data_IF_930528361270
#
_entry.id   IF_930528361270
#
_cell.length_a   1.000
_cell.length_b   1.000
_cell.length_c   1.000
_cell.angle_alpha   90.00
_cell.angle_beta   90.00
_cell.angle_gamma   90.00
#
_symmetry.space_group_name_H-M   'P 1'
#
loop_
_entity.id
_entity.type
_entity.pdbx_description
1 polymer ?
#
# COMPACT_ATOMS: atom_id res chain seq x y z
N UNK A 1 -8.49 -17.95 8.76
CA UNK A 1 -7.21 -17.65 8.08
C UNK A 1 -7.36 -15.68 7.31
N UNK A 2 -8.57 -15.90 6.46
CA UNK A 2 -9.45 -14.81 6.19
C UNK A 2 -9.61 -13.72 6.78
N UNK A 3 -10.58 -13.90 7.58
CA UNK A 3 -11.09 -12.92 8.81
C UNK A 3 -9.68 -12.28 9.44
N UNK A 4 -8.91 -13.64 9.62
CA UNK A 4 -7.45 -12.42 10.41
C UNK A 4 -6.52 -11.53 9.40
N UNK A 5 -6.65 -11.85 8.30
CA UNK A 5 -6.01 -11.29 6.74
C UNK A 5 -6.87 -9.63 6.91
N UNK A 6 -8.45 -10.27 7.10
CA UNK A 6 -8.94 -9.07 7.06
C UNK A 6 -8.90 -7.85 7.96
N UNK A 7 -8.69 -8.27 9.52
CA UNK A 7 -8.36 -7.63 10.82
C UNK A 7 -7.05 -6.64 10.48
N UNK A 8 -6.16 -7.25 9.91
CA UNK A 8 -4.50 -6.84 9.79
C UNK A 8 -4.84 -5.83 8.98
N UNK A 9 -5.31 -6.06 8.03
CA UNK A 9 -5.90 -4.88 6.92
C UNK A 9 -6.39 -3.89 7.23
N UNK A 10 -7.10 -3.88 8.16
CA UNK A 10 -7.84 -2.90 9.01
C UNK A 10 -6.59 -2.06 9.96
N UNK A 11 -5.78 -3.05 10.48
CA UNK A 11 -4.96 -1.91 11.73
C UNK A 11 -3.92 -1.17 10.57
N UNK A 12 -3.67 -2.17 9.74
CA UNK A 12 -2.37 -1.62 8.71
C UNK A 12 -3.18 -0.41 7.97
N UNK A 13 -3.95 -0.44 7.35
CA UNK A 13 -4.36 0.69 6.13
C UNK A 13 -4.96 1.63 7.29
N UNK A 14 -5.14 1.40 8.67
CA UNK A 14 -6.27 2.60 9.52
C UNK A 14 -4.79 3.32 9.80
N UNK A 15 -3.77 2.70 10.20
CA UNK A 15 -2.40 3.21 10.70
C UNK A 15 -1.63 3.99 9.75
N UNK A 16 -1.39 3.21 8.46
CA UNK A 16 -0.56 3.78 7.26
C UNK A 16 -1.28 4.73 6.75
N UNK A 17 -2.86 4.90 7.10
CA UNK A 17 -3.33 5.64 5.74
C UNK A 17 -3.68 7.38 7.21
N UNK A 18 -3.79 7.21 8.16
CA UNK A 18 -3.92 8.85 8.77
C UNK A 18 -2.27 8.67 9.44
N UNK A 19 -1.22 7.90 8.91
CA UNK A 19 0.23 8.65 8.84
C UNK A 19 0.51 9.18 7.65
N UNK A 20 -0.05 9.03 6.39
CA UNK A 20 -0.31 9.78 5.02
C UNK A 20 -1.23 10.69 5.69
N UNK A 21 -2.04 10.95 6.36
CA UNK A 21 -2.86 12.29 6.65
C UNK A 21 -2.44 13.22 7.21
N UNK A 22 -1.81 13.02 7.92
CA UNK A 22 -0.88 13.86 9.73
C UNK A 22 0.07 14.26 9.18
N UNK A 23 1.00 13.07 7.90
CA UNK A 23 2.77 13.55 7.72
C UNK A 23 2.65 13.19 6.16
N UNK A 24 2.03 13.86 5.30
CA UNK A 24 2.05 13.94 4.02
C UNK A 24 3.37 14.02 3.67
N UNK A 25 4.03 15.49 3.78
CA UNK A 25 5.22 15.78 3.57
C UNK A 25 6.92 14.84 4.21
N UNK A 26 6.43 14.22 5.03
CA UNK A 26 7.15 12.65 5.72
C UNK A 26 7.28 12.41 4.72
N UNK A 27 6.32 11.01 4.50
CA UNK A 27 6.41 10.14 3.34
C UNK A 27 6.57 10.70 1.76
N UNK A 28 6.92 11.78 1.67
CA UNK A 28 6.55 12.61 0.10
C UNK A 28 8.75 12.43 0.61
N UNK A 29 9.24 13.48 1.49
CA UNK A 29 10.86 12.87 2.12
C UNK A 29 10.83 11.40 1.75
N UNK A 30 10.97 10.34 2.48
CA UNK A 30 11.00 9.19 2.43
C UNK A 30 11.30 8.73 1.21
N UNK A 31 10.30 8.79 -0.09
CA UNK A 31 10.23 8.20 -0.88
C UNK A 31 11.71 8.91 -2.10
N UNK A 32 11.36 10.18 -1.26
CA UNK A 32 12.65 11.37 -2.25
C UNK A 32 13.88 10.36 -1.96
N UNK A 33 14.10 9.75 -0.20
CA UNK A 33 15.38 9.40 -0.29
C UNK A 33 15.53 7.96 -0.49
N UNK A 34 14.28 7.17 -0.89
CA UNK A 34 14.49 5.70 -1.70
C UNK A 34 14.63 6.23 -2.82
N UNK A 35 14.83 7.03 -3.60
CA UNK A 35 14.91 7.19 -5.10
C UNK A 35 16.23 8.08 -5.01
N UNK A 36 16.84 8.61 -4.27
CA UNK A 36 18.11 9.11 -3.86
C UNK A 36 18.79 7.89 -3.82
N UNK A 37 18.82 6.59 -3.63
CA UNK A 37 19.70 5.20 -3.28
C UNK A 37 19.14 4.14 -4.67
N UNK A 38 18.66 5.15 -5.26
CA UNK A 38 19.12 3.99 -6.73
C UNK A 38 17.92 2.94 -6.52
N UNK A 39 18.58 1.95 -6.97
CA UNK A 39 17.99 0.34 -7.35
C UNK A 39 17.95 0.02 -5.85
N UNK A 40 19.09 0.02 -4.41
CA UNK A 40 18.12 -0.02 -3.37
C UNK A 40 16.85 0.20 -2.66
N UNK A 41 16.99 2.02 -3.13
CA UNK A 41 15.51 2.41 -2.60
C UNK A 41 14.67 1.44 -3.36
N UNK A 42 14.31 1.24 -4.54
CA UNK A 42 13.60 0.39 -5.21
C UNK A 42 13.56 -1.02 -4.42
N UNK A 43 14.13 -1.33 -4.23
CA UNK A 43 13.84 -2.85 -3.65
C UNK A 43 13.80 -2.67 -2.38
N UNK A 44 14.21 -1.69 -1.39
CA UNK A 44 13.64 -1.09 -0.17
C UNK A 44 11.83 -1.03 -0.52
N UNK A 45 11.37 0.05 -1.41
CA UNK A 45 9.99 -0.15 -1.33
C UNK A 45 9.34 -1.33 -1.87
N UNK A 46 10.11 -1.77 -2.99
CA UNK A 46 9.19 -3.66 -2.60
C UNK A 46 9.59 -4.08 -1.85
N UNK A 47 10.17 -4.24 -0.97
CA UNK A 47 10.17 -4.99 0.59
C UNK A 47 8.92 -4.90 1.35
N UNK A 48 8.72 -3.49 1.15
CA UNK A 48 7.45 -2.96 1.73
C UNK A 48 6.19 -3.34 1.33
N UNK A 49 6.17 -3.39 0.16
CA UNK A 49 4.77 -4.05 -0.68
C UNK A 49 4.36 -5.75 -0.86
N UNK A 50 5.88 -6.44 -0.96
CA UNK A 50 5.40 -7.68 -1.69
C UNK A 50 5.03 -8.56 0.03
N UNK A 51 5.63 -8.22 1.12
CA UNK A 51 5.21 -9.80 2.09
C UNK A 51 3.40 -9.27 2.15
N UNK A 52 3.41 -8.20 2.03
CA UNK A 52 1.43 -7.59 2.60
C UNK A 52 0.90 -8.22 1.09
N UNK A 53 1.58 -8.10 0.10
CA UNK A 53 0.52 -9.14 -1.19
C UNK A 53 0.82 -10.32 -1.03
N UNK A 54 1.82 -11.26 -0.88
CA UNK A 54 2.18 -12.34 -0.44
C UNK A 54 1.11 -12.72 0.53
N UNK A 55 1.30 -12.27 1.71
CA UNK A 55 -0.20 -12.31 2.66
C UNK A 55 -1.26 -12.27 2.56
N UNK A 56 -1.82 -11.39 1.31
CA UNK A 56 -3.22 -11.20 1.44
C UNK A 56 -3.71 -12.46 0.02
N UNK A 57 -2.78 -12.86 -0.54
CA UNK A 57 -3.04 -13.40 -2.11
C UNK A 57 -3.13 -15.20 -1.52
N UNK A 58 -2.06 -15.36 -0.70
CA UNK A 58 -2.20 -16.66 -0.09
C UNK A 58 -2.77 -17.04 0.93
N UNK A 59 -3.90 -15.99 1.59
CA UNK A 59 -4.53 -16.48 2.84
C UNK A 59 -5.63 -15.77 2.70
N UNK A 60 -5.87 -14.64 1.73
CA UNK A 60 -7.05 -14.32 1.49
C UNK A 60 -7.51 -14.13 -0.09
N UNK A 61 -8.37 -14.81 -0.75
CA UNK A 61 -8.20 -15.27 -2.11
C UNK A 61 -10.15 -15.10 -2.42
N UNK A 62 -10.73 -14.04 -1.71
CA UNK A 62 -12.46 -14.04 -1.88
C UNK A 62 -12.27 -12.95 -2.45
N UNK A 63 -13.47 -13.69 -3.38
CA UNK A 63 -13.88 -12.65 -5.05
C UNK A 63 -15.29 -12.45 -4.85
N UNK A 64 -16.25 -12.23 -3.88
CA UNK A 64 -17.39 -11.64 -3.42
C UNK A 64 -17.55 -11.50 -2.15
N UNK A 65 -18.29 -10.03 -2.26
CA UNK A 65 -18.67 -8.95 -1.56
C UNK A 65 -17.72 -8.24 -1.01
N UNK A 66 -17.40 -7.14 -0.07
CA UNK A 66 -16.68 -6.72 0.50
C UNK A 66 -15.32 -7.04 0.05
N UNK A 67 -14.90 -8.53 0.84
CA UNK A 67 -13.48 -8.62 1.40
C UNK A 67 -12.95 -9.10 -0.35
N UNK A 68 -13.56 -8.92 -1.39
CA UNK A 68 -13.28 -9.07 -2.69
C UNK A 68 -12.17 -8.03 -2.60
N UNK A 69 -12.58 -6.63 -2.44
CA UNK A 69 -11.73 -5.62 -2.73
C UNK A 69 -10.35 -5.64 -1.76
N UNK A 70 -10.50 -6.38 -1.07
CA UNK A 70 -9.12 -6.68 -0.25
C UNK A 70 -8.26 -7.30 -1.01
N UNK A 71 -8.82 -8.44 -1.70
CA UNK A 71 -8.32 -9.67 -2.73
C UNK A 71 -7.41 -8.63 -3.79
N UNK A 72 -8.50 -7.59 -4.04
CA UNK A 72 -8.12 -6.65 -5.96
C UNK A 72 -6.61 -6.01 -5.39
N UNK A 73 -6.65 -5.77 -3.72
CA UNK A 73 -5.77 -4.16 -3.02
C UNK A 73 -4.38 -5.42 -3.09
N UNK A 74 -4.48 -6.74 -2.92
CA UNK A 74 -3.57 -8.01 -2.88
C UNK A 74 -2.77 -7.77 -3.75
N UNK A 75 -3.52 -7.70 -5.41
CA UNK A 75 -2.94 -8.14 -6.26
C UNK A 75 -2.52 -6.75 -6.89
N UNK A 76 -3.29 -5.92 -6.86
CA UNK A 76 -2.58 -4.33 -7.44
C UNK A 76 -1.16 -4.41 -6.06
N UNK A 77 -0.68 -4.65 -5.23
CA UNK A 77 0.25 -4.57 -4.41
C UNK A 77 1.68 -5.61 -5.01
N UNK A 78 0.58 -6.71 -5.37
CA UNK A 78 1.74 -8.14 -6.14
C UNK A 78 2.21 -7.13 -7.58
N UNK A 79 1.80 -6.50 -8.30
CA UNK A 79 1.91 -5.84 -9.48
C UNK A 79 2.91 -5.18 -9.58
N UNK A 80 2.78 -4.15 -8.14
CA UNK A 80 3.37 -2.70 -7.44
C UNK A 80 5.34 -3.66 -7.15
N UNK A 81 5.33 -4.21 -6.47
CA UNK A 81 6.64 -4.93 -6.01
C UNK A 81 7.15 -6.35 -7.57
N UNK A 82 6.32 -6.57 -8.20
CA UNK A 82 7.13 -7.45 -9.43
C UNK A 82 7.91 -5.98 -10.25
N UNK A 83 6.83 -5.01 -10.10
CA UNK A 83 8.13 -3.86 -10.73
C UNK A 83 8.69 -3.16 -10.17
N UNK A 84 8.88 -3.34 -9.01
CA UNK A 84 10.26 -2.84 -8.22
C UNK A 84 11.34 -3.60 -8.21
N UNK A 85 11.03 -4.70 -8.63
CA UNK A 85 11.76 -5.95 -8.45
C UNK A 85 12.36 -6.13 -9.76
N UNK A 86 11.54 -6.56 -10.66
CA UNK A 86 12.04 -6.73 -11.96
C UNK A 86 11.79 -6.01 -13.16
N UNK A 87 11.50 -4.73 -12.56
CA UNK A 87 11.49 -3.45 -13.88
C UNK A 87 12.30 -2.26 -13.39
N UNK A 88 13.04 -1.97 -12.67
CA UNK A 88 13.36 -1.04 -11.87
C UNK A 88 13.87 0.37 -12.63
N UNK A 89 13.96 0.13 -14.06
CA UNK A 89 13.78 1.35 -14.87
C UNK A 89 12.56 1.99 -14.73
N UNK A 90 11.16 1.36 -14.88
CA UNK A 90 9.76 1.92 -14.64
C UNK A 90 9.67 2.06 -13.13
N UNK A 91 10.23 1.46 -12.47
CA UNK A 91 10.05 2.09 -10.58
C UNK A 91 10.52 3.26 -10.80
N UNK A 92 11.81 3.52 -11.17
CA UNK A 92 12.47 4.76 -10.69
C UNK A 92 11.95 5.72 -11.34
N UNK A 93 11.23 5.80 -12.88
CA UNK A 93 10.58 6.84 -13.56
C UNK A 93 9.67 7.01 -12.60
N UNK A 94 8.89 6.33 -12.36
CA UNK A 94 7.50 6.18 -10.99
C UNK A 94 7.97 7.09 -9.63
N UNK A 95 8.58 7.00 -8.95
CA UNK A 95 9.18 7.26 -8.07
C UNK A 95 10.01 8.79 -8.27
N UNK A 96 10.43 9.34 -9.63
CA UNK A 96 10.82 10.33 -9.46
C UNK A 96 9.67 11.27 -9.77
N UNK A 97 8.20 10.88 -9.74
CA UNK A 97 7.19 12.21 -10.15
C UNK A 97 6.89 12.21 -8.38
N UNK A 98 7.95 12.02 -7.40
CA UNK A 98 7.50 11.69 -6.03
C UNK A 98 8.47 13.62 -5.73
N UNK A 99 7.61 14.55 -5.35
CA UNK A 99 8.34 15.82 -4.86
C UNK A 99 7.18 16.34 -3.20
N UNK A 100 8.01 16.83 -2.82
CA UNK A 100 7.38 18.09 -1.72
C UNK A 100 6.32 18.46 -1.80
N UNK A 101 6.24 19.19 -3.22
CA UNK A 101 4.98 20.29 -3.58
C UNK A 101 3.94 19.04 -3.82
N UNK A 102 4.15 18.09 -4.21
CA UNK A 102 3.22 16.77 -4.50
C UNK A 102 2.44 15.87 -3.43
N UNK A 103 2.70 16.64 -2.25
CA UNK A 103 2.80 15.65 -0.97
C UNK A 103 1.22 15.53 -0.85
N UNK A 104 0.14 16.86 -0.95
CA UNK A 104 -0.89 16.78 -1.33
C UNK A 104 -1.16 14.83 -2.07
N UNK A 105 -0.86 14.26 -2.70
CA UNK A 105 -0.75 12.87 -3.27
C UNK A 105 -0.93 11.97 -2.01
N UNK A 106 0.06 12.02 -1.13
CA UNK A 106 0.24 11.49 -0.05
C UNK A 106 -0.78 11.35 0.61
N UNK A 107 -1.80 12.88 1.12
CA UNK A 107 -3.12 12.86 2.04
C UNK A 107 -3.83 11.89 0.98
N UNK A 108 -4.53 11.93 -0.40
CA UNK A 108 -5.48 11.59 -1.33
C UNK A 108 -5.06 10.13 -0.49
N UNK A 109 -4.01 9.38 -1.12
CA UNK A 109 -3.71 8.08 -0.22
C UNK A 109 -4.11 7.47 0.48
N UNK A 110 -3.60 8.56 1.79
CA UNK A 110 -4.06 8.42 3.05
C UNK A 110 -5.47 8.17 3.08
N UNK A 111 -6.08 9.01 3.12
CA UNK A 111 -7.39 9.11 2.85
C UNK A 111 -8.35 7.66 2.53
N UNK A 112 -7.44 7.46 0.99
CA UNK A 112 -8.18 5.96 0.86
C UNK A 112 -7.79 4.69 1.47
N UNK A 113 -6.57 5.19 2.20
CA UNK A 113 -6.64 3.59 3.02
C UNK A 113 -7.35 3.32 4.43
N UNK A 114 -7.14 5.25 4.93
CA UNK A 114 -8.40 5.22 5.84
C UNK A 114 -9.98 4.51 5.37
N UNK A 115 -10.41 5.32 3.81
CA UNK A 115 -11.42 4.28 4.00
C UNK A 115 -11.93 2.91 3.48
N UNK A 116 -10.55 2.16 2.78
CA UNK A 116 -10.60 1.33 3.15
C UNK A 116 -10.20 0.57 4.31
N UNK A 117 -9.89 0.89 5.11
CA UNK A 117 -9.96 0.44 6.29
C UNK A 117 -11.24 0.25 7.18
N UNK A 118 -11.95 1.31 6.92
CA UNK A 118 -13.14 2.13 7.56
C UNK A 118 -14.36 0.26 6.72
N UNK A 119 -14.02 0.44 5.50
CA UNK A 119 -14.60 -0.75 4.61
C UNK A 119 -14.87 -2.04 5.11
N UNK A 120 -13.23 -2.40 5.38
CA UNK A 120 -13.14 -3.69 5.70
C UNK A 120 -13.42 -4.70 7.08
N UNK A 121 -13.10 -2.86 7.93
CA UNK A 121 -13.57 -3.34 9.22
C UNK A 121 -15.21 -3.48 9.70
N UNK A 122 -15.93 -2.33 8.66
CA UNK A 122 -17.15 -2.79 8.62
C UNK A 122 -17.97 -4.07 8.29
N UNK A 123 -16.98 -4.86 6.88
CA UNK A 123 -17.12 -6.10 6.95
C UNK A 123 -17.12 -7.19 7.38
N UNK A 124 -15.67 -6.92 8.49
CA UNK A 124 -15.88 -8.03 9.38
C UNK A 124 -16.53 -7.94 10.59
N UNK A 125 -16.89 -6.69 11.13
CA UNK A 125 -17.74 -6.09 12.40
C UNK A 125 -19.06 -6.32 12.05
N UNK A 126 -19.69 -5.86 11.07
CA UNK A 126 -21.41 -5.50 10.73
C UNK A 126 -22.24 -6.61 9.53
N UNK A 127 -20.70 -7.71 8.94
CA UNK A 127 -20.90 -8.45 8.30
C UNK A 127 -20.62 -9.52 8.75
#
# INVERSE_FOLDING_TARGET
MERSVEVLAVILFGVLGLSHLLQPKVWAEFFILLRGKGEAGVFVDGFLSLPMAGIIIAFHNVWSGIPAVLTLVGWCLLIKGLIRFCALQLALRIMARVSVERAWEFQVAGAGLVGLAGLFGYGVYAG
#
